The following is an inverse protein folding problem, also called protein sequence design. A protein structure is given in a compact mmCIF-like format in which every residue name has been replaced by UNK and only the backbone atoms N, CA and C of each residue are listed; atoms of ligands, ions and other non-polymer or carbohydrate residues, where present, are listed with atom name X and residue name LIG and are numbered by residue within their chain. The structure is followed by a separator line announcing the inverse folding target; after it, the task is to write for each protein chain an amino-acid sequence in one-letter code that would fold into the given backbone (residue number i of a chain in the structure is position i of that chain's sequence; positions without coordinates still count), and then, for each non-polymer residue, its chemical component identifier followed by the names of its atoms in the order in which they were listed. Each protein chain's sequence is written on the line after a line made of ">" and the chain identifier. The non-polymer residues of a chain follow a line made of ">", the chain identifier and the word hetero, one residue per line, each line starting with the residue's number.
data_IF_270794997955
#
_entry.id   IF_270794997955
#
_cell.length_a   1.000
_cell.length_b   1.000
_cell.length_c   1.000
_cell.angle_alpha   90.00
_cell.angle_beta   90.00
_cell.angle_gamma   90.00
#
_symmetry.space_group_name_H-M   'P 1'
#
loop_
_entity.id
_entity.type
_entity.pdbx_description
1 polymer ?
#
# COMPACT_ATOMS: atom_id res chain seq x y z
N UNK A 1 7.90 -7.71 9.12
CA UNK A 1 6.56 -7.27 8.71
C UNK A 1 6.08 -8.37 8.29
N UNK A 2 4.55 -8.85 9.04
CA UNK A 2 4.00 -9.97 9.01
C UNK A 2 3.05 -9.60 7.56
N UNK A 3 2.92 -10.95 6.99
CA UNK A 3 2.05 -10.54 5.78
C UNK A 3 0.50 -10.27 6.04
N UNK A 4 -0.08 -9.73 5.61
CA UNK A 4 -1.92 -9.04 5.87
C UNK A 4 -2.60 -9.67 4.47
N UNK A 5 -3.57 -9.82 4.86
CA UNK A 5 -4.34 -10.20 3.69
C UNK A 5 -4.57 -8.80 2.40
N UNK A 6 -4.95 -8.61 1.52
CA UNK A 6 -4.81 -7.48 0.77
C UNK A 6 -6.53 -7.08 0.83
N UNK A 7 -7.70 -7.76 1.32
CA UNK A 7 -8.95 -7.73 1.66
C UNK A 7 -8.35 -6.39 3.17
N UNK A 8 -7.75 -6.75 4.37
CA UNK A 8 -7.56 -5.91 5.28
C UNK A 8 -7.13 -4.82 5.06
N UNK A 9 -6.28 -4.65 3.83
CA UNK A 9 -5.24 -3.31 3.75
C UNK A 9 -6.06 -2.48 3.43
N UNK A 10 -7.14 -2.95 2.29
CA UNK A 10 -8.05 -2.03 1.07
C UNK A 10 -9.29 -1.62 1.77
N UNK A 11 -9.85 -2.26 2.88
CA UNK A 11 -10.51 -1.98 3.90
C UNK A 11 -9.68 -1.01 5.08
N UNK A 12 -8.60 -0.96 5.13
CA UNK A 12 -8.15 0.17 6.57
C UNK A 12 -8.08 1.11 5.67
N UNK A 13 -7.82 1.40 4.16
CA UNK A 13 -7.02 2.60 3.45
C UNK A 13 -8.49 2.79 2.90
N UNK A 14 -9.88 2.56 3.28
CA UNK A 14 -10.63 3.15 2.65
C UNK A 14 -11.35 4.42 3.72
N UNK A 15 -11.21 3.77 4.74
CA UNK A 15 -11.37 4.85 6.37
C UNK A 15 -10.18 5.80 6.61
N UNK A 16 -9.13 5.23 6.04
CA UNK A 16 -7.87 6.83 6.58
C UNK A 16 -8.04 7.88 5.61
N UNK A 17 -8.34 8.95 6.55
CA UNK A 17 -7.98 10.56 6.04
C UNK A 17 -6.42 10.60 5.94
N UNK A 18 -6.39 11.11 4.38
CA UNK A 18 -4.59 11.33 4.50
C UNK A 18 -4.50 12.31 4.34
N UNK A 19 -3.77 12.91 5.52
CA UNK A 19 -3.96 13.97 5.98
C UNK A 19 -2.13 14.61 5.37
N UNK A 20 -1.53 13.78 4.72
CA UNK A 20 -0.16 14.22 4.22
C UNK A 20 -0.16 14.36 3.09
N UNK A 21 0.46 15.24 2.25
CA UNK A 21 0.44 15.50 0.93
C UNK A 21 2.02 14.96 0.45
N UNK A 22 3.04 14.25 1.08
CA UNK A 22 3.41 13.30 0.86
C UNK A 22 3.78 12.59 1.92
N UNK A 23 4.69 11.03 1.66
CA UNK A 23 5.07 10.42 2.75
C UNK A 23 5.96 9.92 2.35
N UNK A 24 7.40 9.83 2.80
CA UNK A 24 8.68 9.29 2.98
C UNK A 24 8.38 8.22 3.35
N UNK A 25 8.21 7.03 2.82
CA UNK A 25 8.23 5.67 2.91
C UNK A 25 9.71 4.46 3.31
N UNK A 26 10.81 5.29 2.18
CA UNK A 26 12.28 4.79 2.74
C UNK A 26 12.71 5.93 2.34
N UNK A 27 14.40 6.36 2.54
CA UNK A 27 15.43 6.95 2.24
C UNK A 27 15.51 7.23 0.89
N UNK A 28 14.90 6.16 -0.45
CA UNK A 28 14.76 6.76 -1.72
C UNK A 28 13.10 6.46 -2.31
N UNK A 29 11.96 6.45 -1.47
CA UNK A 29 11.11 6.57 -2.10
C UNK A 29 9.81 7.51 -0.96
N UNK A 30 9.58 8.30 -2.45
CA UNK A 30 8.58 9.58 -1.58
C UNK A 30 7.13 9.02 -2.19
N UNK A 31 6.20 9.18 -1.72
CA UNK A 31 4.58 8.94 -1.89
C UNK A 31 3.77 10.14 -1.90
N UNK A 32 3.67 10.73 -3.15
CA UNK A 32 3.59 12.31 -3.32
C UNK A 32 1.47 12.19 -3.50
N UNK A 33 1.25 11.00 -3.78
CA UNK A 33 -0.77 10.93 -3.77
C UNK A 33 -0.69 9.46 -3.44
N UNK A 34 -1.08 9.05 -1.87
CA UNK A 34 -1.15 8.01 -1.35
C UNK A 34 -2.30 7.21 -2.21
N UNK A 35 -3.71 8.08 -2.28
CA UNK A 35 -4.76 7.66 -2.66
C UNK A 35 -4.75 6.80 -3.96
N UNK A 36 -4.06 7.53 -5.08
CA UNK A 36 -3.53 6.62 -6.28
C UNK A 36 -2.42 5.63 -5.84
N UNK A 37 -1.35 6.13 -5.05
CA UNK A 37 -0.62 5.00 -4.89
C UNK A 37 -1.20 3.65 -4.59
N UNK A 38 -2.16 3.45 -3.39
CA UNK A 38 -2.67 2.20 -2.74
C UNK A 38 -3.64 1.83 -4.00
N UNK A 39 -4.53 2.57 -4.63
CA UNK A 39 -5.83 2.02 -5.40
C UNK A 39 -4.86 1.63 -6.76
N UNK A 40 -3.94 2.38 -7.35
CA UNK A 40 -2.93 1.48 -8.47
C UNK A 40 -2.52 -0.11 -8.08
N UNK A 41 -2.25 0.06 -7.01
CA UNK A 41 -1.24 -1.52 -6.15
C UNK A 41 -2.71 -2.45 -6.27
N UNK A 42 -3.49 -2.12 -5.45
CA UNK A 42 -4.67 -2.74 -5.08
C UNK A 42 -5.20 -3.53 -6.55
N UNK A 43 -5.29 -2.44 -7.40
CA UNK A 43 -5.86 -3.33 -8.67
C UNK A 43 -4.99 -3.85 -9.22
N UNK A 44 -3.29 -3.74 -9.77
CA UNK A 44 -2.68 -4.65 -10.48
C UNK A 44 -2.64 -6.09 -9.83
N UNK A 45 -2.35 -5.83 -8.44
CA UNK A 45 -2.49 -7.19 -7.40
C UNK A 45 -3.89 -8.19 -7.25
N UNK A 46 -5.06 -7.53 -7.82
CA UNK A 46 -6.55 -8.24 -8.04
C UNK A 46 -6.55 -8.51 -9.22
N UNK A 47 -5.54 -7.92 -10.38
CA UNK A 47 -6.20 -8.78 -11.69
C UNK A 47 -5.01 -9.48 -11.97
N UNK A 48 -4.09 -9.70 -11.16
CA UNK A 48 -3.02 -10.37 -11.62
C UNK A 48 -2.68 -11.43 -9.69
N UNK A 49 -3.80 -11.43 -9.42
CA UNK A 49 -4.12 -12.55 -8.44
C UNK A 49 -3.42 -14.51 -8.72
N UNK A 50 -2.35 -14.79 -7.62
CA UNK A 50 -2.00 -16.19 -8.01
C UNK A 50 -0.34 -15.64 -9.13
N UNK A 51 -0.26 -14.62 -9.54
CA UNK A 51 1.06 -14.25 -9.76
C UNK A 51 2.19 -14.11 -9.20
N UNK A 52 3.63 -14.37 -9.23
CA UNK A 52 4.37 -14.07 -8.52
C UNK A 52 5.29 -12.68 -8.81
N UNK A 53 5.34 -12.46 -10.09
CA UNK A 53 5.65 -11.37 -10.53
C UNK A 53 5.00 -9.87 -9.88
N UNK A 54 3.89 -9.59 -9.54
CA UNK A 54 3.33 -8.64 -8.58
C UNK A 54 3.61 -8.61 -7.03
N UNK A 55 4.43 -9.22 -6.35
CA UNK A 55 4.66 -9.59 -5.20
C UNK A 55 5.74 -8.12 -4.87
N UNK A 56 6.47 -7.53 -5.50
CA UNK A 56 6.92 -6.03 -5.40
C UNK A 56 5.76 -5.04 -4.73
N UNK A 57 4.57 -5.15 -5.88
CA UNK A 57 3.27 -4.40 -5.31
C UNK A 57 2.55 -4.25 -4.17
N UNK A 58 2.74 -5.85 -3.92
CA UNK A 58 2.02 -6.22 -2.64
C UNK A 58 3.58 -5.55 -1.33
N UNK A 59 4.22 -6.11 -1.64
CA UNK A 59 5.57 -5.57 -0.52
C UNK A 59 5.71 -3.90 -0.12
N UNK A 60 5.19 -3.32 -0.97
CA UNK A 60 5.25 -1.47 -1.26
C UNK A 60 4.07 -1.03 -0.51
N UNK A 61 2.55 -1.99 -0.84
CA UNK A 61 1.36 -1.33 -0.36
C UNK A 61 1.71 -2.24 1.50
N UNK A 62 2.08 -2.92 1.84
CA UNK A 62 2.48 -3.89 2.97
C UNK A 62 2.73 -2.59 3.65
N UNK A 63 4.17 -2.01 3.23
CA UNK A 63 5.04 -1.31 3.66
C UNK A 63 4.37 0.23 3.86
N UNK A 64 3.46 0.66 2.86
CA UNK A 64 2.63 1.63 3.56
C UNK A 64 1.77 1.17 4.58
N UNK A 65 0.96 0.40 4.38
CA UNK A 65 0.15 0.15 5.62
C UNK A 65 1.04 -0.37 6.98
N UNK A 66 2.11 -0.66 7.37
CA UNK A 66 3.02 -0.49 8.33
C UNK A 66 3.12 0.66 9.00
N UNK A 67 3.70 2.04 7.96
CA UNK A 67 4.05 3.41 8.04
C UNK A 67 2.73 3.88 8.81
N UNK A 68 1.25 3.75 7.93
CA UNK A 68 0.21 4.62 8.85
C UNK A 68 -0.54 3.67 10.32
N UNK A 69 0.21 2.50 10.27
CA UNK A 69 -0.45 1.76 11.38
C UNK A 69 0.60 1.88 12.56
N UNK A 70 1.86 2.40 12.07
CA UNK A 70 3.01 2.50 13.67
C UNK A 70 2.86 4.06 14.04
N UNK A 71 2.31 5.23 13.25
CA UNK A 71 1.73 6.51 13.72
C UNK A 71 -0.06 7.15 13.87
#
# INVERSE_FOLDING_TARGET
>A
MKQVPLAVIEEYFKDVEFTDDHIELDQCTTITNIKKFYESHLSILKANSGKKNVMPYYKRLLKLYYFYKSH
#
